data_IF_458910305331
#
_entry.id   IF_458910305331
#
_cell.length_a   1.000
_cell.length_b   1.000
_cell.length_c   1.000
_cell.angle_alpha   90.00
_cell.angle_beta   90.00
_cell.angle_gamma   90.00
#
_symmetry.space_group_name_H-M   'P 1'
#
loop_
_entity.id
_entity.type
_entity.pdbx_description
1 polymer ?
#
# COMPACT_ATOMS: atom_id res chain seq x y z
N UNK A 1 -12.04 -15.59 3.01
CA UNK A 1 -10.56 -15.08 3.88
C UNK A 1 -9.13 -15.73 3.63
N UNK A 2 -8.61 -15.27 3.07
CA UNK A 2 -7.31 -16.10 2.42
C UNK A 2 -6.87 -16.63 3.40
N UNK A 3 -5.88 -17.87 2.61
CA UNK A 3 -5.39 -19.27 2.79
C UNK A 3 -3.72 -19.05 3.41
N UNK A 4 -3.81 -18.82 4.47
CA UNK A 4 -2.40 -18.40 5.06
C UNK A 4 -0.97 -19.63 4.36
N UNK A 5 -1.28 -20.54 3.91
CA UNK A 5 -0.42 -21.64 2.72
C UNK A 5 -0.72 -21.35 1.91
N UNK A 6 -0.70 -20.35 1.36
CA UNK A 6 -1.01 -19.70 -0.55
C UNK A 6 -0.63 -18.35 -0.15
N UNK A 7 0.45 -18.64 -1.48
CA UNK A 7 0.79 -16.90 -1.69
C UNK A 7 -0.33 -16.04 -1.50
N UNK A 8 -0.26 -14.80 -0.48
CA UNK A 8 -1.06 -13.54 -0.54
C UNK A 8 -0.54 -12.46 -0.12
N UNK A 9 -1.57 -11.31 0.40
CA UNK A 9 -1.02 -10.20 0.41
C UNK A 9 -1.86 -10.07 1.42
N UNK A 10 -1.25 -9.38 2.54
CA UNK A 10 -2.28 -8.91 4.00
C UNK A 10 -1.89 -7.75 4.08
N UNK A 11 -2.81 -6.94 3.91
CA UNK A 11 -2.77 -5.76 3.90
C UNK A 11 -3.30 -4.86 5.40
N UNK A 12 -2.41 -3.64 5.85
CA UNK A 12 -2.62 -3.47 6.93
C UNK A 12 -2.82 -1.70 6.62
N UNK A 13 -4.39 -1.28 6.89
CA UNK A 13 -4.39 0.21 6.45
C UNK A 13 -4.46 1.16 7.39
N UNK A 14 -4.78 2.65 7.52
CA UNK A 14 -5.10 3.17 7.96
C UNK A 14 -6.18 3.89 8.29
N UNK A 15 -6.60 4.06 7.02
CA UNK A 15 -8.05 4.42 7.15
C UNK A 15 -8.87 3.71 6.02
N UNK A 16 -10.32 3.81 5.86
CA UNK A 16 -11.34 3.44 5.15
C UNK A 16 -10.63 3.86 3.60
N UNK A 17 -10.71 5.18 3.77
CA UNK A 17 -10.42 5.36 1.52
C UNK A 17 -9.67 4.67 1.34
N UNK A 18 -8.29 4.34 2.24
CA UNK A 18 -7.29 3.46 1.12
C UNK A 18 -7.93 2.12 1.37
N UNK A 19 -8.66 1.56 2.31
CA UNK A 19 -9.60 0.11 1.65
C UNK A 19 -10.40 -0.06 0.35
N UNK A 20 -10.69 1.42 0.21
CA UNK A 20 -11.53 1.46 -0.92
C UNK A 20 -10.64 1.47 -2.27
N UNK A 21 -9.12 2.32 -2.21
CA UNK A 21 -8.25 2.41 -3.35
C UNK A 21 -7.44 1.35 -3.24
N UNK A 22 -7.42 0.32 -2.10
CA UNK A 22 -6.79 -1.36 -2.42
C UNK A 22 -7.64 -1.88 -3.54
N UNK A 23 -8.74 -2.11 -2.90
CA UNK A 23 -10.06 -2.73 -3.72
C UNK A 23 -9.75 -2.28 -4.95
N UNK A 24 -9.33 -1.24 -5.33
CA UNK A 24 -9.14 -0.80 -6.78
C UNK A 24 -8.29 -1.89 -7.04
N UNK A 25 -6.94 -1.32 -6.87
CA UNK A 25 -5.86 -2.21 -7.19
C UNK A 25 -5.64 -3.90 -7.09
N UNK A 26 -6.78 -4.38 -6.28
CA UNK A 26 -7.11 -5.70 -6.92
C UNK A 26 -7.78 -6.03 -7.73
N UNK A 27 -8.69 -4.90 -8.26
CA UNK A 27 -9.54 -5.29 -9.66
C UNK A 27 -8.16 -5.54 -10.71
N UNK A 28 -6.90 -4.81 -11.01
CA UNK A 28 -6.01 -4.44 -11.83
C UNK A 28 -5.42 -5.87 -12.57
N UNK A 29 -5.54 -5.86 -13.68
CA UNK A 29 -5.05 -7.23 -14.02
C UNK A 29 -3.65 -7.74 -14.26
N UNK A 30 -3.12 -6.09 -13.80
CA UNK A 30 -1.56 -5.97 -14.10
C UNK A 30 -0.58 -6.15 -13.17
N UNK A 31 -1.44 -6.61 -11.55
CA UNK A 31 -0.84 -7.07 -10.52
C UNK A 31 -1.03 -8.78 -10.21
N UNK A 32 0.14 -8.98 -9.83
CA UNK A 32 0.11 -10.52 -9.05
C UNK A 32 -1.02 -11.18 -8.69
N UNK A 33 -1.54 -12.03 -9.51
CA UNK A 33 -2.82 -12.81 -8.53
C UNK A 33 -2.67 -13.55 -7.42
N UNK A 34 -2.15 -12.50 -6.53
CA UNK A 34 -2.24 -12.74 -5.45
C UNK A 34 -3.85 -12.59 -4.54
N UNK A 35 -3.88 -13.42 -3.47
CA UNK A 35 -5.23 -13.31 -2.79
C UNK A 35 -5.03 -12.29 -1.71
N UNK A 36 -5.71 -11.58 -1.77
CA UNK A 36 -5.64 -9.87 -1.01
C UNK A 36 -6.65 -10.53 0.60
N UNK A 37 -5.54 -10.29 1.75
CA UNK A 37 -6.59 -10.43 2.91
C UNK A 37 -6.42 -8.83 3.59
N UNK A 38 -7.37 -8.00 3.18
CA UNK A 38 -7.29 -6.57 4.09
C UNK A 38 -8.02 -6.73 4.52
N UNK A 39 -7.05 -6.25 5.85
CA UNK A 39 -7.82 -5.91 7.22
C UNK A 39 -8.25 -4.88 7.43
N UNK A 40 -8.84 -5.03 8.46
CA UNK A 40 -10.12 -3.64 9.38
C UNK A 40 -8.96 -2.61 9.31
N UNK A 41 -9.42 -0.77 9.07
CA UNK A 41 -8.48 0.07 9.17
C UNK A 41 -8.19 -0.24 10.88
N UNK A 42 -6.53 0.86 10.79
CA UNK A 42 -6.20 0.83 12.25
C UNK A 42 -6.50 2.19 12.74
N UNK A 43 -7.01 3.05 12.23
CA UNK A 43 -7.62 4.16 12.45
C UNK A 43 -6.25 4.92 13.24
N UNK A 44 -5.01 4.89 12.58
CA UNK A 44 -3.81 5.99 12.53
C UNK A 44 -3.05 5.52 12.18
N UNK A 45 -1.92 5.88 11.83
CA UNK A 45 -0.41 5.56 11.31
C UNK A 45 0.62 4.73 12.32
N UNK A 46 0.20 5.20 13.50
CA UNK A 46 1.24 4.84 14.85
C UNK A 46 0.90 3.18 15.05
N UNK A 47 -0.72 3.04 14.77
CA UNK A 47 -1.27 1.68 15.27
C UNK A 47 -1.05 0.97 14.16
N UNK A 48 -1.03 1.63 12.71
CA UNK A 48 -0.30 0.84 11.90
C UNK A 48 1.00 0.11 11.97
N UNK A 49 1.98 1.23 12.62
CA UNK A 49 2.83 0.55 12.67
C UNK A 49 3.21 -0.16 14.04
N UNK A 50 2.56 -0.39 14.48
CA UNK A 50 2.57 -1.27 15.56
C UNK A 50 2.08 -2.69 15.49
N UNK A 51 1.00 -2.91 14.53
CA UNK A 51 0.24 -4.01 13.42
C UNK A 51 1.69 -4.81 12.66
N UNK A 52 2.56 -3.84 12.18
CA UNK A 52 3.31 -3.87 10.97
C UNK A 52 4.65 -4.86 12.14
N UNK A 53 4.86 -4.78 13.06
CA UNK A 53 5.77 -5.17 14.52
C UNK A 53 5.11 -6.60 14.33
N UNK A 54 3.83 -6.48 14.76
CA UNK A 54 3.19 -8.03 15.31
C UNK A 54 3.24 -8.67 14.21
N UNK A 55 2.91 -8.12 12.51
CA UNK A 55 2.98 -9.05 11.55
C UNK A 55 4.56 -9.58 11.61
N UNK A 56 5.20 -8.82 11.38
CA UNK A 56 6.92 -9.47 10.90
C UNK A 56 7.12 -10.17 11.50
N UNK A 57 6.75 -10.35 13.16
CA UNK A 57 6.97 -11.81 13.59
C UNK A 57 6.42 -13.15 13.45
N UNK A 58 5.13 -13.18 12.33
CA UNK A 58 4.42 -14.02 11.77
C UNK A 58 5.18 -14.20 10.36
N UNK A 59 5.91 -13.63 9.94
CA UNK A 59 6.24 -14.06 8.66
C UNK A 59 7.42 -15.02 8.18
N UNK A 60 8.38 -15.71 9.17
CA UNK A 60 9.21 -16.47 9.42
C UNK A 60 8.59 -18.35 9.53
N UNK A 61 6.96 -17.89 10.54
CA UNK A 61 5.89 -18.93 9.79
C UNK A 61 4.94 -18.89 8.49
N UNK A 62 4.52 -18.26 8.24
CA UNK A 62 3.88 -17.88 7.01
C UNK A 62 4.78 -17.41 5.79
N UNK A 63 5.22 -18.73 5.30
CA UNK A 63 6.48 -18.05 3.74
C UNK A 63 5.86 -17.39 3.06
N UNK A 64 4.64 -17.60 2.48
CA UNK A 64 3.87 -17.09 1.25
C UNK A 64 2.95 -15.94 1.53
N UNK A 65 3.12 -15.31 2.80
CA UNK A 65 2.39 -14.27 2.99
C UNK A 65 3.72 -13.12 2.16
N UNK A 66 3.01 -11.86 2.11
CA UNK A 66 3.24 -10.73 1.67
C UNK A 66 2.39 -9.25 2.84
N UNK A 67 3.25 -8.54 2.65
CA UNK A 67 2.87 -7.48 3.83
C UNK A 67 2.28 -6.28 2.62
N UNK A 68 0.99 -5.57 3.27
CA UNK A 68 1.00 -3.87 2.05
C UNK A 68 0.54 -3.02 2.91
N UNK A 69 1.23 -2.41 3.49
CA UNK A 69 1.45 -0.72 4.57
C UNK A 69 0.61 0.20 3.55
N UNK A 70 -0.56 0.55 3.64
CA UNK A 70 -0.89 1.52 3.44
C UNK A 70 -1.36 2.93 4.36
N UNK A 71 -0.62 4.05 4.38
CA UNK A 71 -0.72 5.37 5.27
C UNK A 71 -0.67 6.43 4.60
N UNK A 72 -0.99 7.11 5.54
CA UNK A 72 -0.70 8.83 5.07
C UNK A 72 0.48 9.65 5.25
N UNK A 73 1.40 10.39 4.99
CA UNK A 73 2.92 10.57 5.00
C UNK A 73 2.70 11.86 5.72
N UNK A 74 1.48 12.69 5.84
CA UNK A 74 1.02 13.90 6.46
C UNK A 74 2.22 14.96 5.83
N UNK A 75 2.85 14.85 4.47
CA UNK A 75 4.27 16.00 4.72
C UNK A 75 5.40 15.40 5.08
N UNK A 76 5.31 14.14 5.36
CA UNK A 76 6.71 13.65 6.68
C UNK A 76 6.79 12.61 6.03
N UNK A 77 6.97 12.20 4.53
CA UNK A 77 7.67 11.26 3.98
C UNK A 77 9.23 10.82 4.30
N UNK A 78 9.85 11.56 4.63
CA UNK A 78 10.89 11.00 4.67
C UNK A 78 11.25 10.22 6.12
N UNK A 79 10.49 10.78 7.30
CA UNK A 79 10.85 10.47 8.25
C UNK A 79 9.97 9.52 8.65
N UNK A 80 8.94 9.45 8.39
CA UNK A 80 7.56 8.25 8.17
C UNK A 80 7.93 6.70 7.50
N UNK A 81 8.90 7.26 6.42
CA UNK A 81 8.72 6.10 5.28
C UNK A 81 10.14 5.60 5.86
N UNK A 82 10.96 6.40 6.57
CA UNK A 82 12.11 6.00 7.23
C UNK A 82 12.16 5.01 8.43
N UNK A 83 11.06 5.28 9.24
CA UNK A 83 10.92 4.77 9.70
C UNK A 83 10.42 3.30 10.37
N UNK A 84 9.44 3.20 8.98
CA UNK A 84 8.93 1.79 8.25
C UNK A 84 9.89 0.93 7.96
N UNK A 85 10.44 1.55 7.14
CA UNK A 85 11.64 0.88 6.05
C UNK A 85 12.42 0.33 7.32
N UNK A 86 13.08 1.18 8.33
CA UNK A 86 13.61 0.48 9.47
C UNK A 86 13.29 -0.89 10.21
N UNK A 87 12.26 -0.98 10.78
CA UNK A 87 11.19 -1.78 10.70
C UNK A 87 11.54 -3.00 10.05
N UNK A 88 11.59 -2.67 9.10
CA UNK A 88 11.59 -4.28 8.11
C UNK A 88 13.02 -4.67 7.68
N UNK A 89 13.03 -6.07 8.39
CA UNK A 89 14.43 -6.66 8.39
C UNK A 89 14.90 -6.88 6.70
N UNK A 90 16.43 -7.08 6.65
CA UNK A 90 16.58 -7.01 5.21
C UNK A 90 16.38 -8.76 4.63
N UNK A 91 16.01 -9.50 5.23
CA UNK A 91 15.77 -10.84 4.70
C UNK A 91 13.93 -11.13 4.45
N UNK A 92 13.66 -9.82 4.61
CA UNK A 92 11.70 -9.55 4.37
C UNK A 92 11.88 -8.41 3.69
N UNK A 93 12.62 -7.78 2.92
CA UNK A 93 12.40 -6.92 2.40
C UNK A 93 11.71 -7.06 0.62
N UNK A 94 11.77 -8.11 0.29
CA UNK A 94 10.94 -8.31 -1.04
C UNK A 94 9.46 -8.92 -0.80
N UNK A 95 9.31 -8.80 0.64
CA UNK A 95 8.25 -9.32 0.99
C UNK A 95 7.21 -8.18 1.81
N UNK A 96 7.59 -6.76 2.05
CA UNK A 96 6.79 -5.87 2.66
C UNK A 96 6.57 -4.55 1.51
N UNK A 97 5.16 -3.94 1.18
CA UNK A 97 5.39 -2.77 0.38
C UNK A 97 4.64 -1.86 1.40
N UNK A 98 5.46 -0.68 1.15
CA UNK A 98 4.40 0.45 1.76
C UNK A 98 4.32 1.57 1.05
N UNK A 99 3.34 2.20 1.06
CA UNK A 99 2.52 2.79 0.15
C UNK A 99 1.60 4.01 1.07
N UNK A 100 1.74 5.25 0.19
CA UNK A 100 1.08 6.16 0.42
C UNK A 100 0.84 7.44 -0.08
N UNK A 101 0.09 8.61 0.55
CA UNK A 101 0.47 9.49 0.36
C UNK A 101 0.85 10.90 1.39
N UNK A 102 1.86 11.53 0.29
CA UNK A 102 2.41 12.76 1.32
C UNK A 102 1.81 14.18 1.55
N UNK A 103 1.57 14.54 0.66
CA UNK A 103 0.88 16.22 0.44
C UNK A 103 -0.73 16.09 0.30
N UNK A 104 -1.16 14.96 0.62
CA UNK A 104 -2.73 14.98 0.35
C UNK A 104 -3.74 13.75 1.86
N UNK A 105 -4.36 14.56 1.71
CA UNK A 105 -5.39 13.39 2.57
C UNK A 105 -5.91 12.27 1.80
N UNK A 106 -6.72 11.34 2.38
CA UNK A 106 -7.05 10.04 1.93
C UNK A 106 -8.25 10.94 0.63
N UNK A 107 -9.20 11.59 2.05
CA UNK A 107 -10.11 12.50 1.59
C UNK A 107 -10.19 13.39 0.18
N UNK A 108 -8.97 13.81 0.21
CA UNK A 108 -8.73 14.93 -0.86
C UNK A 108 -8.70 13.98 -2.36
N UNK A 109 -8.06 12.72 -1.83
CA UNK A 109 -7.75 12.10 -3.42
C UNK A 109 -8.86 12.48 -4.50
N UNK A 110 -9.98 12.51 -4.31
CA UNK A 110 -11.23 12.39 -5.17
C UNK A 110 -11.19 13.83 -6.02
N UNK A 111 -10.76 14.84 -4.96
CA UNK A 111 -11.13 16.01 -5.88
C UNK A 111 -9.68 16.35 -6.78
N UNK A 112 -8.64 15.76 -5.67
CA UNK A 112 -7.36 15.69 -6.76
C UNK A 112 -7.10 14.77 -8.26
N UNK A 113 -7.78 13.80 -8.30
CA UNK A 113 -8.17 13.07 -9.47
C UNK A 113 -8.96 12.89 -10.24
N UNK A 114 -10.19 14.05 -9.63
CA UNK A 114 -11.03 14.17 -10.65
C UNK A 114 -12.68 12.64 -10.88
N UNK A 115 -12.55 12.03 -10.12
CA UNK A 115 -12.70 10.92 -9.66
C UNK A 115 -13.87 10.86 -8.60
N UNK A 116 -15.17 10.07 -9.02
CA UNK A 116 -16.13 9.63 -8.08
C UNK A 116 -16.18 8.51 -6.66
N UNK A 117 -14.85 8.00 -7.03
CA UNK A 117 -14.57 6.94 -6.33
C UNK A 117 -13.60 6.67 -5.96
N UNK A 118 -12.99 5.93 -4.59
CA UNK A 118 -11.46 5.89 -3.87
C UNK A 118 -11.05 4.29 -5.15
N UNK A 119 -12.16 3.32 -5.39
CA UNK A 119 -12.10 2.47 -6.22
C UNK A 119 -11.42 2.64 -7.59
N UNK A 120 -12.12 3.54 -8.10
CA UNK A 120 -11.13 4.22 -9.71
C UNK A 120 -9.87 4.86 -9.42
N UNK A 121 -9.24 5.38 -8.90
CA UNK A 121 -8.07 5.84 -8.23
C UNK A 121 -7.21 4.57 -8.21
N UNK A 122 -7.70 3.41 -7.39
CA UNK A 122 -6.72 2.43 -6.98
C UNK A 122 -6.37 1.64 -8.91
N UNK A 123 -7.68 1.73 -9.09
CA UNK A 123 -7.61 0.94 -10.40
C UNK A 123 -6.43 1.83 -11.86
N UNK A 124 -6.80 3.41 -11.11
CA UNK A 124 -5.54 4.17 -12.22
C UNK A 124 -4.35 4.29 -12.04
N UNK A 125 -4.15 4.11 -10.49
CA UNK A 125 -2.47 4.31 -10.02
C UNK A 125 -1.87 3.09 -10.93
N UNK A 126 -3.03 1.54 -10.79
CA UNK A 126 -1.85 0.63 -11.52
C UNK A 126 -1.90 0.90 -12.86
N UNK A 127 -2.82 1.31 -13.36
CA UNK A 127 -2.96 1.61 -14.89
C UNK A 127 -1.48 2.79 -15.96
N UNK A 128 -1.61 3.48 -14.77
CA UNK A 128 -0.49 4.90 -15.19
C UNK A 128 0.42 4.40 -14.62
N UNK A 129 0.93 3.13 -14.16
CA UNK A 129 2.17 3.31 -13.57
C UNK A 129 3.40 2.65 -14.66
N UNK A 130 3.31 1.55 -15.53
CA UNK A 130 4.12 1.08 -16.60
C UNK A 130 4.21 2.61 -17.66
N UNK A 131 3.53 2.90 -17.79
CA UNK A 131 3.29 4.25 -19.11
C UNK A 131 4.11 5.17 -18.55
N UNK A 132 4.41 5.18 -17.22
CA UNK A 132 4.98 6.76 -16.84
C UNK A 132 4.18 7.77 -17.30
N UNK A 133 2.84 7.99 -17.40
CA UNK A 133 1.84 9.03 -17.65
C UNK A 133 1.49 9.25 -16.72
N UNK A 134 1.98 9.77 -15.75
CA UNK A 134 1.56 9.92 -14.10
C UNK A 134 1.46 11.83 -14.21
N UNK A 135 1.12 12.34 -14.79
CA UNK A 135 0.52 14.08 -14.45
C UNK A 135 0.21 14.32 -13.44
N UNK A 136 -0.96 13.39 -12.95
CA UNK A 136 -1.47 13.58 -11.44
C UNK A 136 -1.04 13.03 -10.37
N UNK A 137 0.48 12.35 -10.79
CA UNK A 137 1.26 12.09 -9.35
C UNK A 137 2.74 12.03 -9.58
N UNK A 138 2.82 13.39 -10.51
CA UNK A 138 4.12 14.15 -10.33
C UNK A 138 4.58 14.88 -9.10
N UNK A 139 4.84 14.16 -8.62
CA UNK A 139 6.12 14.06 -7.31
C UNK A 139 6.76 13.44 -6.55
N UNK A 140 7.73 13.48 -5.83
CA UNK A 140 8.96 12.62 -5.52
C UNK A 140 8.26 11.45 -4.18
N UNK A 141 7.31 12.03 -3.80
CA UNK A 141 6.69 10.72 -3.36
C UNK A 141 6.00 9.99 -3.36
N UNK A 142 4.88 10.25 -4.46
CA UNK A 142 4.46 9.06 -5.47
C UNK A 142 5.30 7.97 -6.24
N UNK A 143 6.77 8.94 -6.85
CA UNK A 143 7.83 7.89 -7.24
C UNK A 143 8.13 6.56 -6.60
N UNK A 144 8.08 6.44 -5.02
CA UNK A 144 8.61 5.99 -4.47
C UNK A 144 7.09 4.92 -4.30
N UNK A 145 5.63 5.45 -4.53
CA UNK A 145 4.93 4.26 -4.79
C UNK A 145 4.55 3.45 -5.79
N UNK A 146 5.42 4.16 -6.88
CA UNK A 146 5.53 3.82 -8.01
C UNK A 146 6.63 2.37 -8.29
N UNK A 147 7.84 2.94 -7.87
CA UNK A 147 8.64 1.74 -7.09
C UNK A 147 7.73 0.42 -6.35
N UNK A 148 6.69 0.55 -5.55
CA UNK A 148 6.46 -0.12 -5.18
C UNK A 148 5.00 -0.82 -5.46
N UNK A 149 4.38 -0.29 -6.25
CA UNK A 149 3.72 -0.96 -7.47
C UNK A 149 4.47 -1.85 -8.21
N UNK A 150 4.96 -1.49 -8.49
CA UNK A 150 6.10 -2.24 -10.27
C UNK A 150 6.65 -3.52 -9.10
N UNK A 151 7.14 -3.08 -7.98
CA UNK A 151 7.58 -4.79 -7.31
C UNK A 151 6.41 -5.46 -7.05
N UNK A 152 4.99 -5.15 -7.05
CA UNK A 152 3.85 -6.16 -7.17
C UNK A 152 3.45 -6.46 -8.03
N UNK A 153 3.57 -6.52 -9.08
CA UNK A 153 3.40 -6.93 -10.45
C UNK A 153 4.08 -8.09 -10.53
#
# INVERSE_FOLDING_TARGET
>A
MANNYKPHIRVLLEDKPYRDIINGVTLSTNIKDYLFDIRKPCDGWTKVFKELKNEIIFLERFKLRHLLVVIDFDYEFESRYKMFSDLVPDEYQDRIFILGVDNKESEELKTFFSMSDFEKIGKKLVEDCPKSNLTNWQNRHLDCNLIEIERMK
#
